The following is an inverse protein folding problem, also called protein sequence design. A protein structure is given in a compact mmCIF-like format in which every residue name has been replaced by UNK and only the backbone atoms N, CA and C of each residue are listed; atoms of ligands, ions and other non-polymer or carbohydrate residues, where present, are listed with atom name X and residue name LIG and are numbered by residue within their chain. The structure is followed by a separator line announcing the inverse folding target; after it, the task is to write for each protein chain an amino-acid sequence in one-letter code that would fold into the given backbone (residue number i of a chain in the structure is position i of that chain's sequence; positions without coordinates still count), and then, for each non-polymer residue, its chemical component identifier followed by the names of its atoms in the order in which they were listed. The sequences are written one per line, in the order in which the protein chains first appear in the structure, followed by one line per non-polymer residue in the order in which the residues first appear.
data_IF_368812652779
#
_entry.id   IF_368812652779
#
_cell.length_a   1.000
_cell.length_b   1.000
_cell.length_c   1.000
_cell.angle_alpha   90.00
_cell.angle_beta   90.00
_cell.angle_gamma   90.00
#
_symmetry.space_group_name_H-M   'P 1'
#
loop_
_entity.id
_entity.type
_entity.pdbx_description
1 polymer ?
#
# COMPACT_ATOMS: atom_id res chain seq x y z
N UNK A 1 20.28 44.36 -32.49
CA UNK A 1 20.29 42.91 -32.61
C UNK A 1 20.75 42.60 -31.51
N UNK A 2 19.47 41.73 -30.47
CA UNK A 2 20.38 40.98 -29.32
C UNK A 2 18.70 39.96 -29.61
N UNK A 3 19.08 38.32 -29.79
CA UNK A 3 18.26 37.31 -29.15
C UNK A 3 19.01 37.14 -28.07
N UNK A 4 17.79 36.83 -27.26
CA UNK A 4 17.77 35.04 -26.56
C UNK A 4 16.58 35.19 -25.78
N UNK A 5 15.64 34.14 -25.94
CA UNK A 5 14.19 34.05 -25.35
C UNK A 5 14.92 32.76 -24.45
N UNK A 6 14.34 32.85 -23.00
CA UNK A 6 14.80 31.68 -22.13
C UNK A 6 13.26 31.17 -22.22
N UNK A 7 13.19 29.84 -23.17
CA UNK A 7 12.44 28.71 -23.09
C UNK A 7 12.39 28.06 -21.35
N UNK A 8 11.87 28.19 -20.54
CA UNK A 8 10.54 27.25 -20.89
C UNK A 8 11.17 25.90 -19.68
N UNK A 9 11.02 25.44 -18.76
CA UNK A 9 10.41 23.94 -18.01
C UNK A 9 10.56 23.68 -16.77
N UNK A 10 9.22 24.29 -16.35
CA UNK A 10 8.63 23.64 -14.85
C UNK A 10 8.67 21.66 -15.23
N UNK A 11 10.25 21.96 -14.66
CA UNK A 11 10.72 19.67 -14.66
C UNK A 11 9.81 19.68 -13.25
N UNK A 12 8.69 19.33 -13.57
CA UNK A 12 7.64 18.09 -12.57
C UNK A 12 8.98 17.22 -11.85
N UNK A 13 8.74 17.16 -10.30
CA UNK A 13 9.65 16.55 -9.33
C UNK A 13 8.54 15.24 -9.49
N UNK A 14 8.91 14.34 -10.32
CA UNK A 14 9.19 13.12 -9.94
C UNK A 14 10.58 12.47 -9.38
N UNK A 15 9.57 12.11 -7.71
CA UNK A 15 11.11 11.71 -6.87
C UNK A 15 11.39 10.59 -7.72
N UNK A 16 13.27 11.03 -7.69
CA UNK A 16 14.36 10.05 -8.34
C UNK A 16 14.38 8.77 -6.92
N UNK A 17 13.50 7.86 -7.03
CA UNK A 17 14.02 6.33 -6.09
C UNK A 17 15.19 6.07 -6.82
N UNK A 18 15.93 5.89 -6.28
CA UNK A 18 17.36 5.61 -6.75
C UNK A 18 17.69 4.25 -6.40
N UNK A 19 17.44 3.19 -6.87
CA UNK A 19 17.87 2.25 -6.54
C UNK A 19 19.59 1.90 -6.70
N UNK A 20 20.07 1.75 -6.04
CA UNK A 20 21.63 1.33 -5.94
C UNK A 20 21.11 -0.32 -6.42
N UNK A 21 21.91 -0.95 -7.30
CA UNK A 21 21.85 -2.25 -7.08
C UNK A 21 23.00 -2.69 -6.75
N UNK A 22 23.13 -3.31 -5.41
CA UNK A 22 24.35 -4.14 -5.00
C UNK A 22 24.20 -5.73 -4.69
N UNK A 23 23.52 -6.23 -6.06
CA UNK A 23 22.78 -8.16 -5.76
C UNK A 23 24.07 -8.42 -5.20
N UNK A 24 23.73 -9.33 -4.32
CA UNK A 24 24.49 -11.05 -4.34
C UNK A 24 23.41 -11.40 -4.45
N UNK A 25 23.11 -12.89 -5.59
CA UNK A 25 22.22 -13.95 -6.16
C UNK A 25 22.74 -15.03 -4.80
N UNK A 26 21.66 -15.08 -4.02
CA UNK A 26 21.66 -16.07 -2.86
C UNK A 26 21.45 -17.41 -3.75
N UNK A 27 21.77 -18.66 -3.37
CA UNK A 27 21.41 -19.96 -3.71
C UNK A 27 19.60 -20.35 -4.20
N UNK A 28 18.81 -19.70 -3.48
CA UNK A 28 17.62 -19.70 -3.37
C UNK A 28 16.84 -18.72 -4.03
N UNK A 29 17.66 -18.13 -5.25
CA UNK A 29 16.62 -17.32 -6.34
C UNK A 29 16.50 -15.61 -5.95
N UNK A 30 16.46 -15.31 -4.75
CA UNK A 30 16.33 -13.66 -4.42
C UNK A 30 17.08 -12.74 -5.21
N UNK A 31 16.15 -11.56 -5.21
CA UNK A 31 17.19 -10.60 -5.62
C UNK A 31 16.85 -9.58 -4.48
N UNK A 32 18.01 -9.73 -3.98
CA UNK A 32 18.45 -8.83 -2.74
C UNK A 32 18.82 -7.29 -3.26
N UNK A 33 18.51 -6.26 -2.77
CA UNK A 33 18.88 -4.42 -3.13
C UNK A 33 18.84 -3.71 -1.78
N UNK A 34 19.60 -3.00 -1.75
CA UNK A 34 19.64 -1.82 -0.76
C UNK A 34 18.69 -0.56 -1.08
N UNK A 35 17.61 -0.10 -0.58
CA UNK A 35 16.22 0.55 -1.05
C UNK A 35 16.72 1.87 -0.07
N UNK A 36 16.95 2.91 -1.17
CA UNK A 36 17.11 3.72 -0.44
C UNK A 36 15.33 4.53 -0.64
N UNK A 37 14.60 5.32 -0.10
CA UNK A 37 13.52 6.03 0.53
C UNK A 37 13.29 6.70 1.55
N UNK A 38 12.02 8.05 1.39
CA UNK A 38 11.52 8.87 2.08
C UNK A 38 11.67 8.03 3.98
N UNK A 39 11.62 6.98 4.25
CA UNK A 39 12.04 6.42 5.47
C UNK A 39 13.11 5.83 5.93
N UNK A 40 14.39 6.39 5.02
CA UNK A 40 15.81 5.92 5.30
C UNK A 40 15.96 4.79 3.73
N UNK A 41 16.87 3.93 4.86
CA UNK A 41 17.79 2.75 3.59
C UNK A 41 16.94 1.53 4.56
N UNK A 42 16.97 0.70 3.57
CA UNK A 42 16.27 -0.98 3.88
C UNK A 42 17.32 -1.80 3.06
N UNK A 43 17.93 -2.80 4.02
CA UNK A 43 18.98 -3.16 3.30
C UNK A 43 18.21 -5.04 3.34
N UNK A 44 19.10 -5.40 2.49
CA UNK A 44 18.57 -6.79 1.91
C UNK A 44 17.15 -6.70 1.53
N UNK A 45 16.04 -5.88 0.89
CA UNK A 45 15.20 -5.50 -0.03
C UNK A 45 14.99 -6.57 -0.85
N UNK A 46 14.23 -7.40 -0.53
CA UNK A 46 13.49 -8.38 -2.19
C UNK A 46 13.31 -7.93 -2.70
N UNK A 47 13.39 -7.60 -4.28
CA UNK A 47 13.01 -6.78 -4.89
C UNK A 47 12.52 -7.82 -6.07
N UNK A 48 12.90 -9.28 -6.09
CA UNK A 48 12.11 -10.55 -6.93
C UNK A 48 11.02 -10.36 -6.16
N UNK A 49 10.28 -10.33 -4.89
CA UNK A 49 9.07 -10.62 -4.39
C UNK A 49 8.43 -9.62 -5.03
N UNK A 50 8.74 -8.07 -4.49
CA UNK A 50 8.17 -7.14 -4.60
C UNK A 50 7.49 -7.01 -6.35
N UNK A 51 8.44 -7.27 -7.00
CA UNK A 51 7.87 -7.11 -8.09
C UNK A 51 6.88 -8.63 -8.62
N UNK A 52 7.04 -9.70 -7.85
CA UNK A 52 6.00 -10.77 -8.36
C UNK A 52 4.78 -10.33 -7.87
N UNK A 53 4.54 -10.07 -6.17
CA UNK A 53 3.69 -9.27 -5.83
C UNK A 53 3.19 -8.23 -6.54
N UNK A 54 3.64 -6.80 -7.18
CA UNK A 54 3.28 -6.13 -8.13
C UNK A 54 2.74 -6.94 -9.36
N UNK A 55 3.10 -7.74 -10.50
CA UNK A 55 2.60 -8.44 -11.33
C UNK A 55 1.76 -9.40 -10.73
N UNK A 56 1.28 -9.58 -9.30
CA UNK A 56 -0.21 -10.60 -9.01
C UNK A 56 -0.91 -9.21 -8.60
N UNK A 57 -0.88 -8.33 -8.49
CA UNK A 57 -2.14 -7.27 -8.57
C UNK A 57 -2.55 -6.57 -9.69
N UNK A 58 -1.83 -6.68 -10.83
CA UNK A 58 -1.99 -6.25 -11.88
C UNK A 58 -3.20 -7.36 -12.82
N UNK A 59 -2.98 -8.68 -12.11
CA UNK A 59 -3.71 -10.01 -12.48
C UNK A 59 -5.31 -10.25 -11.76
N UNK A 60 -4.88 -9.29 -10.39
CA UNK A 60 -6.08 -9.52 -9.59
C UNK A 60 -6.75 -8.00 -9.60
N UNK A 61 -7.82 -7.40 -9.66
CA UNK A 61 -8.51 -6.18 -9.36
C UNK A 61 -8.87 -6.31 -7.85
N UNK A 62 -9.44 -7.29 -7.27
CA UNK A 62 -10.07 -7.13 -6.58
C UNK A 62 -8.90 -7.43 -5.26
N UNK A 63 -8.22 -7.70 -5.07
CA UNK A 63 -6.88 -7.62 -4.32
C UNK A 63 -6.00 -6.24 -4.55
N UNK A 64 -6.18 -5.41 -5.81
CA UNK A 64 -5.61 -4.18 -5.63
C UNK A 64 -6.79 -3.47 -5.04
N UNK A 65 -7.58 -3.54 -5.00
CA UNK A 65 -8.87 -2.56 -4.22
C UNK A 65 -8.43 -2.86 -3.01
N UNK A 66 -8.51 -4.06 -2.23
CA UNK A 66 -8.14 -4.71 -0.98
C UNK A 66 -6.67 -3.64 -0.17
N UNK A 67 -6.25 -3.62 -1.24
CA UNK A 67 -4.84 -3.38 -0.56
C UNK A 67 -4.98 -1.76 -0.32
N UNK A 68 -5.65 -0.96 -1.48
CA UNK A 68 -5.54 0.34 -1.66
C UNK A 68 -6.46 0.57 -0.49
N UNK A 69 -7.76 0.69 -0.65
CA UNK A 69 -8.62 0.76 0.65
C UNK A 69 -7.78 0.01 1.34
N UNK A 70 -6.60 -0.55 2.05
CA UNK A 70 -6.15 -0.93 3.53
C UNK A 70 -5.36 0.07 3.78
N UNK A 71 -4.65 0.78 2.67
CA UNK A 71 -2.91 1.74 3.32
C UNK A 71 -4.03 2.80 3.36
N UNK A 72 -5.39 3.10 2.39
CA UNK A 72 -5.54 4.51 3.02
C UNK A 72 -6.20 4.30 4.63
N UNK A 73 -6.36 3.61 4.69
CA UNK A 73 -6.92 3.20 6.13
C UNK A 73 -5.75 3.40 7.36
N UNK A 74 -4.79 2.51 7.03
CA UNK A 74 -3.63 2.86 7.86
C UNK A 74 -3.27 4.62 7.93
N UNK A 75 -3.06 4.43 6.79
CA UNK A 75 -2.72 6.05 6.21
C UNK A 75 -3.49 7.43 7.48
N UNK A 76 -4.63 6.72 7.62
CA UNK A 76 -6.10 7.78 8.35
C UNK A 76 -6.72 8.42 6.96
N UNK A 77 -6.64 8.14 6.40
CA UNK A 77 -7.34 9.00 5.15
C UNK A 77 -8.72 8.23 4.85
N UNK A 78 -9.57 8.56 5.72
CA UNK A 78 -10.54 8.02 5.62
C UNK A 78 -11.46 8.46 4.58
N UNK A 79 -11.60 9.57 4.04
CA UNK A 79 -12.52 10.04 3.22
C UNK A 79 -12.57 9.42 1.46
N UNK A 80 -10.89 9.20 1.41
CA UNK A 80 -10.71 8.48 0.24
C UNK A 80 -10.82 6.85 0.39
N UNK A 81 -10.87 6.46 1.81
CA UNK A 81 -11.17 5.34 1.96
C UNK A 81 -12.58 4.97 2.10
N UNK A 82 -13.34 5.94 2.21
CA UNK A 82 -15.14 5.56 1.91
C UNK A 82 -15.35 6.12 0.22
N UNK A 83 -14.74 6.79 -0.65
CA UNK A 83 -14.81 6.98 -1.77
C UNK A 83 -14.17 5.80 -2.51
N UNK A 84 -14.04 5.26 -2.28
CA UNK A 84 -13.47 3.85 -3.25
C UNK A 84 -14.54 2.54 -2.73
N UNK A 85 -14.81 2.84 -1.40
CA UNK A 85 -16.26 1.99 -0.73
C UNK A 85 -17.54 1.87 -1.20
N UNK A 86 -17.96 3.47 -2.33
CA UNK A 86 -19.02 3.30 -2.52
C UNK A 86 -18.60 3.76 -4.53
N UNK A 87 -17.39 3.20 -4.99
CA UNK A 87 -17.33 2.88 -6.33
C UNK A 87 -18.04 1.38 -6.68
N UNK A 88 -18.14 1.78 -8.21
CA UNK A 88 -18.55 0.10 -9.12
C UNK A 88 -17.67 -0.64 -8.80
N UNK A 89 -16.36 -0.75 -9.10
CA UNK A 89 -15.36 -1.76 -8.79
C UNK A 89 -15.55 -2.20 -7.52
N UNK A 90 -15.72 -1.54 -6.28
CA UNK A 90 -15.72 -2.22 -5.20
C UNK A 90 -16.71 -3.29 -5.06
N UNK A 91 -18.09 -2.73 -5.30
CA UNK A 91 -19.71 -2.88 -5.14
C UNK A 91 -19.04 -4.50 -6.16
N UNK A 92 -18.73 -4.27 -7.22
CA UNK A 92 -18.49 -5.67 -8.26
C UNK A 92 -17.33 -6.31 -7.62
N UNK A 93 -16.08 -6.02 -7.11
CA UNK A 93 -15.60 -7.47 -6.42
C UNK A 93 -16.04 -7.64 -5.48
N UNK A 94 -17.30 -7.33 -4.98
CA UNK A 94 -17.87 -7.59 -3.60
C UNK A 94 -17.16 -7.99 -2.39
N UNK A 95 -16.64 -6.38 -2.27
CA UNK A 95 -15.31 -6.39 -1.27
C UNK A 95 -16.28 -6.02 -0.10
N UNK A 96 -15.78 -6.23 1.25
CA UNK A 96 -16.36 -5.36 2.51
C UNK A 96 -15.30 -4.85 3.12
N UNK A 97 -15.45 -4.04 4.27
CA UNK A 97 -14.87 -3.29 5.56
C UNK A 97 -13.38 -4.71 5.63
N UNK A 98 -14.00 -5.32 6.10
CA UNK A 98 -13.06 -6.82 6.52
C UNK A 98 -12.06 -7.76 5.50
N UNK A 99 -11.83 -7.06 4.21
CA UNK A 99 -11.00 -7.35 3.46
C UNK A 99 -9.67 -7.46 3.87
N UNK A 100 -8.82 -8.52 3.46
CA UNK A 100 -7.51 -8.93 3.85
C UNK A 100 -6.63 -8.54 2.57
N UNK A 101 -5.07 -8.36 2.98
CA UNK A 101 -4.30 -8.55 1.50
C UNK A 101 -3.53 -9.43 2.33
N UNK A 102 -3.43 -10.49 1.37
CA UNK A 102 -2.62 -12.06 1.98
C UNK A 102 -1.30 -11.43 1.73
N UNK A 103 -1.06 -10.48 0.80
CA UNK A 103 0.38 -10.28 0.35
C UNK A 103 0.77 -9.19 0.51
N UNK A 104 1.02 -8.84 2.09
CA UNK A 104 1.20 -7.60 2.87
C UNK A 104 2.25 -8.11 3.51
N UNK A 105 3.39 -7.38 3.49
CA UNK A 105 4.60 -7.34 3.79
C UNK A 105 4.33 -7.36 5.57
N UNK A 106 5.40 -8.09 6.47
CA UNK A 106 5.28 -7.42 7.84
C UNK A 106 4.15 -8.74 8.63
N UNK A 107 3.20 -9.25 8.28
CA UNK A 107 2.63 -10.19 8.54
C UNK A 107 1.16 -9.70 9.07
N UNK A 108 0.89 -8.65 8.32
CA UNK A 108 -0.37 -8.01 8.81
C UNK A 108 -0.89 -8.21 8.18
N UNK A 109 -1.02 -8.90 7.01
CA UNK A 109 -1.89 -9.25 5.59
C UNK A 109 -2.87 -10.42 6.04
N UNK A 110 -2.85 -10.97 6.76
CA UNK A 110 -3.90 -12.08 7.54
C UNK A 110 -5.18 -11.20 8.84
N UNK A 111 -5.17 -9.74 8.89
CA UNK A 111 -5.89 -9.15 9.76
C UNK A 111 -6.53 -7.48 8.97
N UNK A 112 -7.72 -7.39 9.40
CA UNK A 112 -8.66 -6.45 9.33
C UNK A 112 -7.93 -5.36 9.52
N UNK A 113 -8.49 -4.10 8.81
CA UNK A 113 -7.91 -2.84 8.86
C UNK A 113 -8.16 -2.41 10.31
N UNK A 114 -9.56 -3.44 11.10
CA UNK A 114 -10.51 -2.98 12.76
C UNK A 114 -9.04 -3.02 13.49
N UNK A 115 -8.08 -4.69 13.37
CA UNK A 115 -7.57 -5.45 14.27
C UNK A 115 -6.50 -3.89 14.10
N UNK A 116 -5.81 -4.20 12.84
CA UNK A 116 -4.56 -2.89 12.58
C UNK A 116 -5.19 -1.67 13.82
N UNK A 117 -6.27 -0.82 13.57
CA UNK A 117 -6.22 -0.12 14.09
C UNK A 117 -6.23 0.52 15.71
N UNK A 118 -7.08 -0.80 15.85
CA UNK A 118 -6.91 -1.17 17.64
C UNK A 118 -5.78 -1.28 18.03
N UNK A 119 -4.95 -2.02 17.84
CA UNK A 119 -3.21 -2.73 17.73
C UNK A 119 -2.45 -0.97 17.81
N UNK A 120 -2.70 0.05 17.35
CA UNK A 120 -2.22 1.08 17.47
C UNK A 120 -2.88 2.14 18.29
N UNK A 121 -3.96 1.60 18.81
CA UNK A 121 -4.80 2.75 19.42
C UNK A 121 -5.40 3.77 19.04
N UNK A 122 -5.68 3.63 17.47
CA UNK A 122 -6.53 4.27 16.64
C UNK A 122 -7.92 4.12 16.95
N UNK A 123 -8.34 4.98 18.16
CA UNK A 123 -9.77 4.82 17.91
C UNK A 123 -11.10 5.91 16.89
N UNK A 124 -10.42 6.81 16.65
CA UNK A 124 -11.17 7.49 15.41
C UNK A 124 -11.47 6.51 14.05
N UNK A 125 -10.16 6.01 13.52
CA UNK A 125 -10.40 5.00 12.32
C UNK A 125 -11.00 3.61 12.64
N UNK A 126 -10.95 3.21 14.37
CA UNK A 126 -11.78 1.88 14.90
C UNK A 126 -13.04 2.25 14.43
N UNK A 127 -13.42 3.51 14.75
CA UNK A 127 -15.03 4.03 15.17
C UNK A 127 -15.76 3.60 13.92
N UNK A 128 -14.93 4.60 12.90
CA UNK A 128 -15.20 4.83 11.35
C UNK A 128 -15.65 3.40 10.79
N UNK A 129 -14.82 2.20 10.82
CA UNK A 129 -14.49 0.92 10.37
C UNK A 129 -16.03 0.50 10.99
N UNK A 130 -15.68 0.61 12.66
CA UNK A 130 -17.28 0.12 13.13
C UNK A 130 -18.31 0.61 12.72
N UNK A 131 -18.56 1.69 11.84
CA UNK A 131 -19.74 2.60 11.78
C UNK A 131 -19.95 2.20 9.91
N UNK A 132 -18.90 1.73 9.32
CA UNK A 132 -19.20 1.31 7.82
C UNK A 132 -19.47 -0.40 8.27
N UNK A 133 -19.60 -1.13 9.30
CA UNK A 133 -19.72 -2.13 9.29
C UNK A 133 -18.95 -3.46 9.43
N UNK A 134 -17.66 -3.03 10.01
CA UNK A 134 -16.45 -3.85 10.54
C UNK A 134 -16.88 -5.28 11.14
N UNK A 135 -16.93 -6.22 11.25
CA UNK A 135 -16.77 -6.90 12.57
C UNK A 135 -16.47 -7.21 13.52
N UNK A 136 -16.80 -7.17 14.44
CA UNK A 136 -16.62 -6.83 15.82
C UNK A 136 -16.12 -8.65 17.12
N UNK A 137 -16.87 -9.45 16.19
CA UNK A 137 -16.78 -10.64 16.74
C UNK A 137 -14.99 -11.26 16.70
N UNK A 138 -14.94 -11.52 17.98
CA UNK A 138 -13.63 -12.40 18.31
C UNK A 138 -12.12 -11.19 19.23
N UNK A 139 -13.11 -9.76 19.30
CA UNK A 139 -12.26 -8.80 19.67
C UNK A 139 -12.87 -8.26 21.09
N UNK A 140 -13.51 -9.28 22.03
CA UNK A 140 -13.70 -9.84 23.37
C UNK A 140 -12.62 -11.25 24.09
N UNK A 141 -11.57 -10.66 24.67
CA UNK A 141 -11.13 -11.83 26.03
C UNK A 141 -11.77 -10.75 27.19
#
# INVERSE_FOLDING_TARGET
MHFTGRAGHLTNLKALQTVLLSGSSSTTGKLLVTLYNEGGVSEHFDLGQSLDDEHYYDTHPQAKLSRAFRSMVLEGDLESAQEIMISEDWEEAGLTVDCLDEREEGGTGGLTSLVLALGRGDEETARALISWGARTEGLAN
#
